data_IF_443002363839
#
_entry.id   IF_443002363839
#
_cell.length_a   1.000
_cell.length_b   1.000
_cell.length_c   1.000
_cell.angle_alpha   90.00
_cell.angle_beta   90.00
_cell.angle_gamma   90.00
#
_symmetry.space_group_name_H-M   'P 1'
#
loop_
_entity.id
_entity.type
_entity.pdbx_description
1 polymer ?
#
# COMPACT_ATOMS: atom_id res chain seq x y z
N UNK A 1 13.75 18.49 5.59
CA UNK A 1 13.95 17.34 4.94
C UNK A 1 13.59 16.71 3.11
N UNK A 2 14.54 16.45 2.15
CA UNK A 2 13.74 16.08 1.06
C UNK A 2 13.28 14.74 1.05
N UNK A 3 12.07 14.60 1.20
CA UNK A 3 11.03 13.52 0.74
C UNK A 3 10.77 13.24 -0.43
N UNK A 4 11.20 12.08 -0.99
CA UNK A 4 10.34 11.03 -2.36
C UNK A 4 9.48 10.16 -2.01
N UNK A 5 8.11 10.03 -2.74
CA UNK A 5 7.26 9.41 -2.81
C UNK A 5 6.96 8.54 -3.61
N UNK A 6 7.61 7.31 -4.34
CA UNK A 6 7.29 6.37 -5.11
C UNK A 6 6.10 5.66 -5.02
N UNK A 7 5.25 5.69 -5.66
CA UNK A 7 3.43 5.43 -5.48
C UNK A 7 2.92 4.26 -6.79
N UNK A 8 2.65 3.25 -6.45
CA UNK A 8 1.39 2.36 -7.97
C UNK A 8 0.06 3.01 -7.40
N UNK A 9 -0.81 3.10 -8.05
CA UNK A 9 -2.12 3.11 -8.23
C UNK A 9 -2.94 2.79 -9.11
N UNK A 10 -4.08 1.48 -9.42
CA UNK A 10 -4.76 1.22 -10.20
C UNK A 10 -6.03 1.85 -10.23
N UNK A 11 -6.76 2.50 -9.44
CA UNK A 11 -8.09 3.19 -9.14
C UNK A 11 -8.14 4.35 -8.25
N UNK A 12 -6.87 4.58 -8.01
CA UNK A 12 -6.73 6.10 -7.75
C UNK A 12 -6.46 6.52 -5.81
N UNK A 13 -7.21 5.64 -5.12
CA UNK A 13 -7.06 5.37 -3.32
C UNK A 13 -5.72 5.64 -3.38
N UNK A 14 -4.64 4.82 -3.81
CA UNK A 14 -3.07 5.16 -3.09
C UNK A 14 -2.48 6.25 -3.76
N UNK A 15 -3.42 6.95 -4.83
CA UNK A 15 -2.41 8.30 -5.00
C UNK A 15 -3.43 9.33 -4.47
N UNK A 16 -4.66 9.15 -3.64
CA UNK A 16 -5.18 10.10 -3.09
C UNK A 16 -4.15 10.18 -1.78
N UNK A 17 -3.95 8.68 -0.94
CA UNK A 17 -3.49 8.95 0.64
C UNK A 17 -1.99 9.28 -0.16
N UNK A 18 -1.18 9.01 -1.01
CA UNK A 18 0.27 9.43 -1.45
C UNK A 18 -0.07 11.14 -1.31
N UNK A 19 -0.86 11.76 -2.45
CA UNK A 19 -1.08 13.36 -1.89
C UNK A 19 -1.54 13.19 -1.16
N UNK A 20 -1.96 13.01 0.06
CA UNK A 20 -2.57 13.89 1.23
C UNK A 20 -1.22 13.55 1.66
N UNK A 21 -0.26 12.29 2.18
CA UNK A 21 0.54 12.65 2.74
C UNK A 21 1.81 13.26 2.60
N UNK A 22 1.82 13.78 0.93
CA UNK A 22 2.88 14.71 0.74
C UNK A 22 2.26 15.97 1.24
N UNK A 23 1.44 16.62 1.40
CA UNK A 23 0.60 17.52 1.83
C UNK A 23 1.18 17.70 3.29
N UNK A 24 0.66 16.83 3.59
CA UNK A 24 0.96 17.01 5.40
C UNK A 24 2.85 17.14 5.62
N UNK A 25 3.97 16.47 5.15
CA UNK A 25 5.10 16.78 4.79
C UNK A 25 5.54 18.09 4.79
N UNK A 26 4.81 18.55 3.06
CA UNK A 26 4.76 20.05 3.05
C UNK A 26 4.36 21.35 4.65
N UNK A 27 3.32 20.78 5.06
CA UNK A 27 2.76 21.79 6.13
C UNK A 27 3.49 21.50 7.16
N UNK A 28 4.32 20.34 7.54
CA UNK A 28 5.50 20.38 8.16
C UNK A 28 7.02 20.96 8.19
N UNK A 29 7.07 21.90 6.80
CA UNK A 29 7.88 22.54 6.15
C UNK A 29 8.89 21.15 5.59
N UNK A 30 8.39 20.61 5.23
CA UNK A 30 9.34 19.61 4.26
C UNK A 30 9.15 19.98 2.87
N UNK A 31 10.13 19.06 1.77
CA UNK A 31 10.50 19.19 0.39
C UNK A 31 9.86 18.00 0.67
N UNK A 32 8.50 17.47 -0.49
CA UNK A 32 7.98 16.24 -0.66
C UNK A 32 7.12 16.31 -2.34
N UNK A 33 7.92 15.29 -3.03
CA UNK A 33 8.39 14.83 -4.14
C UNK A 33 7.43 13.39 -4.42
N UNK A 34 6.27 13.15 -5.23
CA UNK A 34 5.55 12.16 -5.67
C UNK A 34 6.06 11.50 -6.85
N UNK A 35 6.22 10.63 -7.04
CA UNK A 35 6.85 9.95 -8.11
C UNK A 35 5.41 8.89 -8.88
N UNK A 36 4.65 8.80 -10.01
CA UNK A 36 4.40 7.36 -10.46
C UNK A 36 4.72 6.55 -11.14
N UNK A 37 5.35 5.33 -10.61
CA UNK A 37 6.53 4.19 -11.20
C UNK A 37 5.88 3.70 -12.67
N UNK A 38 4.81 4.11 -12.74
CA UNK A 38 4.20 3.03 -13.71
C UNK A 38 4.55 4.48 -15.27
N UNK A 39 4.91 5.53 -14.61
CA UNK A 39 5.72 6.65 -15.71
C UNK A 39 6.99 6.86 -15.89
N UNK A 40 7.85 6.46 -14.29
CA UNK A 40 9.06 6.66 -14.58
C UNK A 40 9.73 5.34 -13.98
N UNK A 41 10.65 4.64 -14.60
CA UNK A 41 11.49 3.54 -14.31
C UNK A 41 12.25 3.80 -13.41
N UNK A 42 12.76 2.63 -12.54
CA UNK A 42 13.64 2.83 -11.49
C UNK A 42 14.84 3.40 -11.26
N UNK A 43 15.03 2.93 -13.20
CA UNK A 43 16.87 3.31 -13.79
C UNK A 43 17.39 5.06 -13.38
N UNK A 44 15.94 5.52 -13.67
CA UNK A 44 16.13 6.85 -13.77
C UNK A 44 16.14 7.73 -12.87
N UNK A 45 15.43 7.20 -11.57
CA UNK A 45 15.07 7.71 -10.35
C UNK A 45 16.25 7.76 -9.50
N UNK A 46 16.86 8.87 -9.47
CA UNK A 46 18.42 9.26 -8.16
C UNK A 46 17.48 9.19 -6.85
N UNK A 47 17.94 8.22 -5.99
CA UNK A 47 17.28 7.90 -4.56
C UNK A 47 18.52 8.35 -3.76
N UNK A 48 19.69 9.07 -4.14
CA UNK A 48 20.70 9.67 -3.26
C UNK A 48 20.28 11.04 -3.03
N UNK A 49 19.66 11.69 -3.47
CA UNK A 49 19.50 13.06 -3.48
C UNK A 49 18.24 13.33 -2.37
N UNK A 50 17.92 11.85 -2.13
CA UNK A 50 16.38 12.00 -0.78
C UNK A 50 16.79 12.07 0.58
N UNK A 51 16.54 12.26 1.32
CA UNK A 51 16.55 12.13 2.92
C UNK A 51 15.59 10.63 3.50
N UNK A 52 14.73 10.55 2.79
CA UNK A 52 13.71 9.94 3.56
C UNK A 52 12.40 9.75 1.99
N UNK A 53 12.78 8.17 1.56
CA UNK A 53 12.18 7.28 0.13
C UNK A 53 10.74 6.94 0.95
N UNK A 54 9.56 6.96 0.51
CA UNK A 54 8.54 6.49 0.37
C UNK A 54 8.10 5.50 -0.73
N UNK A 55 7.77 4.28 -0.25
CA UNK A 55 6.36 3.41 -1.03
C UNK A 55 5.64 3.13 -1.05
N UNK A 56 4.84 3.99 -1.82
CA UNK A 56 2.83 3.51 -1.61
C UNK A 56 2.28 2.63 -2.92
N UNK A 57 2.05 1.60 -2.01
CA UNK A 57 0.98 0.94 -3.34
C UNK A 57 -0.32 -0.10 -2.25
N UNK A 58 -1.19 -0.23 -3.38
CA UNK A 58 -2.45 -1.02 -3.56
C UNK A 58 -2.14 -2.78 -2.41
N UNK A 59 -2.67 -3.15 -1.42
CA UNK A 59 -2.53 -4.33 -1.39
C UNK A 59 -3.65 -5.15 -1.98
N UNK A 60 -2.70 -6.21 -2.70
CA UNK A 60 -3.22 -7.42 -4.09
C UNK A 60 -2.78 -8.42 -3.34
N UNK A 61 -4.02 -9.41 -2.87
CA UNK A 61 -3.84 -10.69 -2.21
C UNK A 61 -2.94 -10.91 -1.02
N UNK A 62 -2.87 -10.13 0.08
CA UNK A 62 -2.04 -9.86 1.25
C UNK A 62 -0.39 -9.02 0.91
N UNK A 63 -0.24 -8.47 -0.51
CA UNK A 63 1.05 -8.43 -0.74
C UNK A 63 1.26 -7.30 -1.64
N UNK A 64 2.30 -6.77 -1.64
CA UNK A 64 2.64 -5.20 -2.55
C UNK A 64 1.93 -5.90 -4.14
N UNK A 65 1.59 -4.77 -4.79
CA UNK A 65 1.35 -5.04 -6.46
C UNK A 65 2.90 -5.44 -7.01
N UNK A 66 2.54 -6.22 -8.24
CA UNK A 66 3.63 -6.75 -8.66
C UNK A 66 4.51 -5.82 -9.66
N UNK A 67 3.75 -4.19 -9.90
CA UNK A 67 4.47 -3.34 -10.36
C UNK A 67 5.59 -2.56 -9.36
N UNK A 68 4.34 -2.53 -7.61
CA UNK A 68 5.67 -2.21 -6.92
C UNK A 68 6.56 -3.12 -6.53
N UNK A 69 6.39 -4.36 -6.39
CA UNK A 69 7.59 -5.43 -6.22
C UNK A 69 8.68 -5.21 -7.33
N UNK A 70 8.35 -5.65 -8.69
CA UNK A 70 9.30 -5.34 -9.60
C UNK A 70 10.21 -3.98 -9.59
N UNK A 71 9.29 -2.99 -9.05
CA UNK A 71 10.41 -1.52 -9.02
C UNK A 71 11.16 -1.43 -7.93
N UNK A 72 10.88 -2.04 -6.82
CA UNK A 72 11.82 -1.97 -5.58
C UNK A 72 13.16 -3.37 -6.31
N UNK A 73 12.55 -4.06 -6.93
CA UNK A 73 13.52 -5.08 -7.18
C UNK A 73 14.55 -4.69 -7.94
N UNK A 74 14.32 -3.58 -8.57
CA UNK A 74 15.22 -3.23 -9.46
C UNK A 74 15.81 -1.46 -9.30
N UNK A 75 15.51 -1.52 -7.77
CA UNK A 75 16.16 -0.12 -7.41
C UNK A 75 17.72 -0.45 -7.21
N UNK A 76 18.65 0.55 -7.86
CA UNK A 76 20.27 0.11 -7.77
C UNK A 76 20.55 -0.13 -6.37
N UNK A 77 21.13 -1.01 -5.40
CA UNK A 77 21.65 -0.62 -3.91
C UNK A 77 22.18 0.62 -3.65
N UNK A 78 21.96 1.15 -2.57
CA UNK A 78 22.37 2.23 -1.71
C UNK A 78 23.65 1.95 -1.72
N UNK A 79 24.41 2.76 -1.82
CA UNK A 79 26.16 3.21 -1.66
C UNK A 79 26.42 4.13 -0.54
N UNK A 80 27.32 3.39 0.54
CA UNK A 80 26.95 4.13 1.55
C UNK A 80 26.21 3.91 2.88
N UNK A 81 25.66 4.80 3.40
CA UNK A 81 24.99 4.71 4.79
C UNK A 81 23.40 4.00 4.35
N UNK A 82 22.89 3.57 5.00
CA UNK A 82 21.84 3.04 4.81
C UNK A 82 20.59 3.90 4.76
N UNK A 83 19.55 4.31 3.82
CA UNK A 83 19.29 5.24 3.70
C UNK A 83 17.19 4.80 4.42
N UNK A 84 17.17 5.89 5.17
CA UNK A 84 15.57 5.52 5.94
C UNK A 84 14.48 5.61 5.04
N UNK A 85 13.52 4.79 4.83
CA UNK A 85 12.38 4.50 3.58
C UNK A 85 11.11 4.47 4.87
N UNK A 86 10.23 4.50 4.10
CA UNK A 86 8.60 3.91 4.67
C UNK A 86 7.93 3.53 3.95
N UNK A 87 7.15 2.84 4.70
CA UNK A 87 5.68 1.70 3.79
C UNK A 87 4.28 2.31 4.00
N UNK A 88 3.60 2.73 2.60
CA UNK A 88 2.20 3.01 2.95
C UNK A 88 1.52 2.00 1.80
N UNK A 89 0.54 1.71 2.71
CA UNK A 89 -0.53 0.91 1.70
C UNK A 89 -1.61 1.18 1.67
N UNK A 90 -2.71 1.02 0.72
CA UNK A 90 -4.39 0.94 0.86
C UNK A 90 -4.45 -0.19 0.28
N UNK A 91 -5.21 -0.75 1.35
CA UNK A 91 -6.08 -2.07 1.71
C UNK A 91 -7.62 -2.11 1.68
N UNK A 92 -8.13 -3.21 1.27
CA UNK A 92 -9.92 -3.01 1.98
C UNK A 92 -9.76 -3.95 3.24
N UNK A 93 -8.55 -4.17 3.98
CA UNK A 93 -8.97 -4.64 5.38
C UNK A 93 -7.91 -4.39 6.24
N UNK A 94 -6.88 -5.41 5.70
CA UNK A 94 -5.45 -5.74 5.97
C UNK A 94 -4.12 -5.63 5.06
N UNK A 95 -3.24 -5.63 5.31
CA UNK A 95 -2.03 -5.10 4.27
C UNK A 95 -1.34 -6.67 4.55
N UNK A 96 -1.56 -7.63 5.20
CA UNK A 96 -1.46 -8.90 5.15
C UNK A 96 0.28 -8.90 5.30
N UNK A 97 1.10 -9.87 4.45
CA UNK A 97 2.67 -9.62 4.04
C UNK A 97 3.23 -8.31 3.31
N UNK A 98 2.58 -7.45 2.78
CA UNK A 98 3.23 -6.45 2.04
C UNK A 98 4.57 -5.74 3.08
N UNK A 99 3.80 -5.03 3.88
CA UNK A 99 5.25 -4.79 4.71
C UNK A 99 6.70 -5.74 5.13
N UNK A 100 6.25 -6.66 5.65
CA UNK A 100 7.95 -7.74 5.54
C UNK A 100 8.26 -7.95 4.55
N UNK A 101 7.78 -8.39 3.19
CA UNK A 101 8.23 -8.65 1.90
C UNK A 101 9.09 -7.08 1.26
N UNK A 102 8.00 -6.20 1.43
CA UNK A 102 8.72 -4.85 0.70
C UNK A 102 10.02 -4.69 1.69
N UNK A 103 9.92 -4.64 2.81
CA UNK A 103 11.09 -4.19 3.80
C UNK A 103 12.19 -5.20 3.76
N UNK A 104 12.03 -6.26 3.90
CA UNK A 104 12.62 -7.38 3.41
C UNK A 104 13.71 -7.49 2.21
N UNK A 105 13.14 -6.92 1.23
CA UNK A 105 13.75 -6.49 -0.09
C UNK A 105 14.47 -5.07 -0.29
N UNK A 106 13.94 -3.85 0.31
CA UNK A 106 14.47 -2.79 0.82
C UNK A 106 15.92 -3.22 1.29
N UNK A 107 15.60 -3.57 2.49
CA UNK A 107 16.85 -4.13 3.26
C UNK A 107 18.10 -5.01 2.39
N UNK A 108 17.78 -5.61 1.34
CA UNK A 108 19.01 -5.94 0.58
C UNK A 108 19.20 -5.33 -0.30
N UNK A 109 18.55 -3.89 -0.26
CA UNK A 109 18.76 -3.21 -1.27
C UNK A 109 19.52 -1.81 -0.68
N UNK A 110 19.59 -1.92 0.76
CA UNK A 110 20.69 -0.65 1.71
C UNK A 110 19.54 -0.21 2.76
N UNK A 111 18.72 0.02 2.44
CA UNK A 111 17.76 1.11 2.83
C UNK A 111 17.05 0.21 4.27
N UNK A 112 16.75 0.91 5.22
CA UNK A 112 15.99 0.62 6.62
C UNK A 112 14.47 1.46 6.55
N UNK A 113 13.60 0.32 6.79
CA UNK A 113 12.48 0.94 6.97
C UNK A 113 11.77 1.06 8.14
N UNK A 114 12.02 2.20 8.22
CA UNK A 114 11.66 3.13 9.12
C UNK A 114 10.30 3.69 10.15
N UNK A 115 9.59 3.31 9.23
CA UNK A 115 7.73 3.50 9.64
C UNK A 115 6.80 2.43 8.23
N UNK A 116 5.72 1.89 8.43
CA UNK A 116 4.88 1.69 7.46
C UNK A 116 3.41 1.98 8.02
N UNK A 117 2.66 1.99 7.66
CA UNK A 117 0.89 2.35 7.81
C UNK A 117 0.25 1.91 6.77
N UNK A 118 -1.25 1.43 6.80
CA UNK A 118 -2.20 1.13 5.63
C UNK A 118 -2.97 1.91 6.21
N UNK A 119 -3.92 2.32 5.00
CA UNK A 119 -4.85 3.45 4.87
C UNK A 119 -5.94 2.34 4.39
N UNK A 120 -7.27 2.17 5.12
CA UNK A 120 -8.17 1.61 4.74
C UNK A 120 -9.30 2.18 3.88
N UNK A 121 -9.31 1.71 2.54
CA UNK A 121 -9.79 2.31 1.57
C UNK A 121 -10.63 1.52 0.70
N UNK A 122 -12.01 1.66 0.13
CA UNK A 122 -12.83 1.00 -0.23
C UNK A 122 -12.59 0.04 -0.90
N UNK A 123 -12.84 -1.07 -1.10
CA UNK A 123 -12.50 -2.46 -2.04
C UNK A 123 -13.56 -1.82 -3.33
N UNK A 124 -12.47 -1.66 -4.10
CA UNK A 124 -12.91 -1.41 -5.68
C UNK A 124 -12.70 -2.38 -6.36
N UNK A 125 -12.69 -4.05 -5.81
CA UNK A 125 -12.63 -4.99 -6.61
C UNK A 125 -13.78 -5.67 -7.14
N UNK A 126 -14.17 -5.90 -8.54
CA UNK A 126 -15.70 -5.15 -9.35
C UNK A 126 -16.58 -6.83 -8.45
N UNK A 127 -15.63 -8.13 -8.10
CA UNK A 127 -16.67 -9.42 -7.93
C UNK A 127 -16.59 -8.47 -6.24
N UNK A 128 -15.97 -7.84 -5.03
CA UNK A 128 -16.35 -7.39 -4.17
C UNK A 128 -17.72 -6.27 -4.15
N UNK A 129 -17.10 -5.69 -5.46
CA UNK A 129 -18.67 -4.44 -5.57
C UNK A 129 -19.82 -5.30 -6.24
N UNK A 130 -19.41 -6.36 -6.68
CA UNK A 130 -20.85 -6.88 -7.37
C UNK A 130 -21.41 -7.90 -5.92
N UNK A 131 -20.20 -8.57 -5.31
CA UNK A 131 -21.22 -9.37 -4.12
C UNK A 131 -21.62 -8.61 -3.09
N UNK A 132 -21.15 -6.93 -2.72
CA UNK A 132 -21.56 -5.89 -1.98
C UNK A 132 -22.75 -5.77 -2.69
N UNK A 133 -23.53 -5.69 -3.98
CA UNK A 133 -24.20 -4.90 -4.49
C UNK A 133 -25.14 -6.41 -3.99
N UNK A 134 -25.45 -7.67 -4.53
CA UNK A 134 -25.89 -8.13 -3.85
C UNK A 134 -26.50 -8.47 -2.25
N UNK A 135 -25.70 -8.08 -1.73
CA UNK A 135 -25.60 -7.78 -0.36
C UNK A 135 -26.44 -6.64 0.29
N UNK A 136 -26.24 -5.73 -0.12
CA UNK A 136 -26.97 -4.32 0.21
C UNK A 136 -28.05 -4.05 -0.51
N UNK A 137 -29.04 -3.49 0.71
CA UNK A 137 -29.86 -2.51 0.85
C UNK A 137 -31.11 -2.76 0.27
N UNK A 138 -31.26 -3.42 -1.00
CA UNK A 138 -33.08 -3.80 -1.27
C UNK A 138 -33.61 -5.00 -0.59
N UNK A 139 -32.94 -5.80 -0.12
CA UNK A 139 -33.10 -7.31 0.55
C UNK A 139 -33.42 -7.47 1.82
N UNK A 140 -34.54 -7.56 2.73
CA UNK A 140 -35.05 -8.03 4.03
C UNK A 140 -33.79 -8.87 4.60
N UNK A 141 -32.83 -9.65 4.34
CA UNK A 141 -32.01 -10.39 4.77
C UNK A 141 -31.20 -9.81 5.73
N UNK A 142 -30.39 -8.70 4.40
CA UNK A 142 -29.18 -8.19 4.49
C UNK A 142 -29.67 -6.81 5.42
N UNK A 143 -30.77 -6.66 6.06
CA UNK A 143 -30.81 -5.92 7.18
C UNK A 143 -30.88 -6.53 8.43
N UNK A 144 -31.31 -7.79 8.60
CA UNK A 144 -31.32 -8.14 9.74
C UNK A 144 -29.43 -9.21 9.83
N UNK A 145 -29.11 -9.58 8.96
CA UNK A 145 -27.56 -9.84 9.36
C UNK A 145 -26.63 -8.71 9.92
N UNK A 146 -27.06 -7.45 9.16
CA UNK A 146 -26.16 -6.36 9.86
C UNK A 146 -26.95 -6.04 11.35
N UNK A 147 -27.56 -6.12 12.04
CA UNK A 147 -28.46 -5.67 12.99
C UNK A 147 -27.93 -6.87 14.09
N UNK A 148 -27.99 -8.19 13.63
CA UNK A 148 -26.91 -9.33 14.63
C UNK A 148 -25.29 -9.27 14.75
N UNK A 149 -24.64 -8.72 13.65
CA UNK A 149 -23.14 -9.05 13.62
C UNK A 149 -22.81 -7.76 13.76
N UNK A 150 -23.32 -6.81 14.61
CA UNK A 150 -22.33 -5.36 15.21
C UNK A 150 -20.87 -6.35 15.52
N UNK A 151 -20.60 -6.89 16.30
CA UNK A 151 -19.18 -7.21 16.66
C UNK A 151 -18.17 -7.58 16.28
N UNK A 152 -18.98 -7.62 14.61
CA UNK A 152 -17.65 -8.31 13.90
C UNK A 152 -18.01 -7.31 12.82
N UNK A 153 -17.41 -5.89 12.86
CA UNK A 153 -17.30 -4.76 12.25
C UNK A 153 -15.90 -4.85 11.54
N UNK A 154 -14.95 -5.64 11.94
CA UNK A 154 -13.50 -6.09 10.77
C UNK A 154 -13.60 -7.08 10.26
N UNK A 155 -14.52 -7.84 10.37
CA UNK A 155 -14.93 -8.86 9.04
C UNK A 155 -16.08 -8.46 8.31
N UNK A 156 -16.58 -7.41 8.55
CA UNK A 156 -17.74 -6.78 7.69
C UNK A 156 -17.36 -5.29 7.19
N UNK A 157 -15.87 -4.70 6.75
CA UNK A 157 -15.45 -3.91 6.44
C UNK A 157 -15.00 -4.52 5.31
N UNK A 158 -14.86 -5.90 4.78
CA UNK A 158 -14.33 -6.59 3.75
C UNK A 158 -15.76 -6.30 2.93
N UNK A 159 -16.96 -5.83 3.48
CA UNK A 159 -18.51 -5.89 3.02
C UNK A 159 -19.25 -4.61 2.87
N UNK A 160 -18.49 -3.49 3.04
CA UNK A 160 -19.06 -2.18 2.94
C UNK A 160 -18.36 -1.25 1.71
N UNK A 161 -18.98 -0.65 0.78
CA UNK A 161 -18.65 0.62 -0.15
C UNK A 161 -18.76 1.95 0.21
N UNK A 162 -19.50 2.86 1.06
CA UNK A 162 -19.97 3.48 1.92
C UNK A 162 -18.73 4.38 2.67
N UNK A 163 -17.50 4.82 1.97
CA UNK A 163 -16.65 5.40 2.23
C UNK A 163 -15.48 5.83 1.04
N UNK A 164 -15.79 6.57 0.20
CA UNK A 164 -15.24 7.37 -0.57
C UNK A 164 -14.20 8.53 -0.19
N UNK A 165 -14.24 8.13 1.32
CA UNK A 165 -13.17 9.25 1.55
C UNK A 165 -13.00 8.15 2.99
N UNK A 166 -11.33 8.39 3.32
CA UNK A 166 -10.54 8.33 3.89
C UNK A 166 -11.02 7.68 5.70
N UNK A 167 -11.83 7.22 6.48
CA UNK A 167 -12.42 7.35 7.77
C UNK A 167 -11.72 8.15 8.47
N UNK A 168 -12.41 9.13 9.22
CA UNK A 168 -11.68 10.55 9.94
C UNK A 168 -10.98 9.75 11.03
N UNK A 169 -11.27 8.68 11.86
CA UNK A 169 -10.05 7.79 12.35
C UNK A 169 -8.65 7.17 11.45
N UNK A 170 -8.90 7.01 10.00
CA UNK A 170 -7.15 6.67 9.24
C UNK A 170 -6.56 7.77 8.90
N UNK A 171 -7.25 8.81 8.45
CA UNK A 171 -6.74 10.21 8.59
C UNK A 171 -6.13 10.67 9.85
N UNK A 172 -6.66 10.44 11.07
CA UNK A 172 -5.67 11.08 12.34
C UNK A 172 -4.67 10.19 12.59
N UNK A 173 -4.83 8.53 12.20
CA UNK A 173 -3.83 7.85 12.23
C UNK A 173 -2.57 7.96 10.98
N UNK A 174 -2.77 8.54 10.33
CA UNK A 174 -2.26 8.51 9.16
C UNK A 174 -1.27 9.94 9.09
N UNK A 175 -1.62 10.82 9.87
CA UNK A 175 -1.56 12.19 10.39
C UNK A 175 -0.20 11.50 11.75
N UNK A 176 -0.60 10.94 12.23
CA UNK A 176 0.79 10.77 13.92
C UNK A 176 1.90 9.99 12.91
N UNK A 177 1.24 9.30 12.40
CA UNK A 177 2.24 8.59 11.46
C UNK A 177 3.22 9.07 10.17
N UNK A 178 2.80 10.39 9.88
CA UNK A 178 4.06 11.03 9.08
C UNK A 178 4.09 11.82 10.34
N UNK A 179 3.53 12.64 11.28
CA UNK A 179 4.10 13.07 11.95
C UNK A 179 5.73 12.58 13.02
N UNK A 180 5.17 11.48 13.18
CA UNK A 180 6.50 10.40 13.84
C UNK A 180 7.53 10.07 13.08
N UNK A 181 7.89 10.25 11.37
CA UNK A 181 8.51 10.04 10.79
C UNK A 181 9.92 11.33 10.26
N UNK A 182 8.34 12.85 10.20
CA UNK A 182 9.16 13.87 10.58
C UNK A 182 9.91 13.96 11.67
N UNK A 183 9.53 13.56 12.88
CA UNK A 183 10.45 14.05 14.00
C UNK A 183 11.61 13.10 14.36
N UNK A 184 12.07 11.82 13.42
CA UNK A 184 12.64 10.89 13.35
C UNK A 184 13.98 11.23 12.85
N UNK A 185 15.48 10.94 13.72
CA UNK A 185 16.83 11.20 13.26
C UNK A 185 16.68 10.29 11.96
N UNK A 186 17.28 11.23 10.73
CA UNK A 186 17.44 10.39 9.50
C UNK A 186 19.64 9.81 9.59
N UNK A 187 19.78 10.35 10.56
CA UNK A 187 21.33 9.94 10.76
C UNK A 187 21.56 8.32 11.37
N UNK A 188 20.54 8.37 12.03
CA UNK A 188 20.54 6.66 12.54
C UNK A 188 19.40 6.02 12.88
N UNK A 189 18.79 5.70 10.93
CA UNK A 189 17.62 5.18 10.52
C UNK A 189 17.75 3.91 12.23
N UNK A 190 15.99 3.75 12.88
CA UNK A 190 15.82 2.36 13.22
C UNK A 190 14.74 1.56 12.63
N UNK A 191 15.14 0.90 12.26
CA UNK A 191 13.93 -0.26 11.60
C UNK A 191 12.83 -0.64 13.00
N UNK A 192 11.73 0.10 11.92
CA UNK A 192 10.71 -0.14 12.91
C UNK A 192 10.00 -1.31 12.71
N UNK A 193 9.40 -1.34 14.03
CA UNK A 193 8.26 -2.67 14.08
C UNK A 193 7.30 -2.74 13.23
N UNK A 194 6.93 -3.56 12.43
CA UNK A 194 6.12 -3.75 10.94
C UNK A 194 5.02 -3.92 11.67
N UNK A 195 3.60 -3.72 11.26
CA UNK A 195 2.52 -3.74 11.88
C UNK A 195 2.09 -5.45 11.23
N UNK A 196 2.34 -6.68 11.97
CA UNK A 196 1.70 -7.92 11.91
C UNK A 196 0.64 -7.73 11.65
N UNK A 197 0.16 -8.71 10.10
CA UNK A 197 -1.28 -8.95 9.77
C UNK A 197 -1.28 -10.00 10.47
N UNK A 198 -2.77 -10.50 10.03
CA UNK A 198 -3.67 -11.74 10.96
C UNK A 198 -2.56 -12.32 10.64
N UNK A 199 -2.47 -13.80 11.60
CA UNK A 199 -1.20 -14.84 11.46
C UNK A 199 -1.64 -15.85 10.12
N UNK A 200 -3.28 -15.62 10.08
CA UNK A 200 -3.54 -16.20 8.15
C UNK A 200 -2.91 -15.51 7.25
N UNK A 201 -3.10 -14.21 7.37
CA UNK A 201 -2.62 -12.87 6.19
C UNK A 201 -1.05 -13.05 5.87
N UNK A 202 -0.25 -13.11 6.93
CA UNK A 202 0.71 -13.18 6.70
C UNK A 202 1.13 -14.45 5.91
N UNK A 203 0.90 -15.39 6.61
CA UNK A 203 1.33 -16.97 5.59
C UNK A 203 0.78 -17.15 4.62
N UNK A 204 -0.49 -17.02 4.45
CA UNK A 204 -1.56 -16.49 2.63
C UNK A 204 -0.52 -15.29 2.26
N UNK A 205 -0.40 -14.40 2.88
CA UNK A 205 0.73 -13.66 1.63
C UNK A 205 2.04 -14.18 1.30
N UNK A 206 2.91 -14.49 1.86
CA UNK A 206 3.93 -15.58 1.49
C UNK A 206 4.00 -17.34 0.30
N UNK A 207 3.05 -17.70 0.53
CA UNK A 207 2.72 -18.49 0.33
C UNK A 207 2.02 -18.22 -1.44
N UNK A 208 1.23 -16.98 -1.53
CA UNK A 208 0.73 -16.33 -2.67
C UNK A 208 2.23 -16.38 -3.64
N UNK A 209 2.01 -16.94 -5.11
CA UNK A 209 3.01 -16.59 -5.93
C UNK A 209 2.17 -15.68 -7.21
N UNK A 210 3.10 -15.38 -7.66
CA UNK A 210 2.42 -14.69 -9.58
C UNK A 210 1.51 -15.76 -9.57
N UNK A 211 1.84 -16.75 -9.55
CA UNK A 211 1.31 -17.91 -10.59
C UNK A 211 0.32 -18.66 -9.75
N UNK A 212 0.28 -18.16 -8.42
CA UNK A 212 -0.88 -18.98 -7.75
C UNK A 212 -1.90 -17.70 -7.83
N UNK A 213 -1.20 -16.69 -7.89
CA UNK A 213 -2.28 -15.03 -7.53
C UNK A 213 -3.04 -15.19 -9.08
N UNK A 214 -2.53 -15.68 -10.25
CA UNK A 214 -3.16 -15.80 -11.83
C UNK A 214 -3.94 -16.80 -11.13
N UNK A 215 -4.27 -17.85 -10.71
CA UNK A 215 -4.83 -19.53 -10.74
C UNK A 215 -6.26 -18.96 -10.00
N UNK A 216 -5.86 -17.91 -8.69
CA UNK A 216 -6.16 -18.02 -7.80
C UNK A 216 -7.75 -16.79 -8.29
N UNK A 217 -7.43 -15.73 -9.60
CA UNK A 217 -8.44 -14.85 -9.87
C UNK A 217 -8.95 -14.78 -11.03
N UNK A 218 -9.00 -16.43 -11.47
CA UNK A 218 -9.92 -16.84 -12.54
C UNK A 218 -9.76 -16.61 -14.01
N UNK A 219 -9.05 -15.28 -14.15
CA UNK A 219 -9.15 -14.12 -14.86
C UNK A 219 -7.75 -14.03 -15.16
N UNK A 220 -7.42 -14.71 -16.57
CA UNK A 220 -5.96 -14.55 -16.97
C UNK A 220 -5.57 -13.35 -17.57
N UNK A 221 -5.05 -12.14 -16.98
CA UNK A 221 -4.66 -11.30 -17.53
C UNK A 221 -3.05 -11.69 -17.83
N UNK A 222 -2.89 -12.28 -19.06
CA UNK A 222 -1.22 -12.34 -19.51
C UNK A 222 -0.83 -10.68 -19.46
N UNK A 223 0.73 -10.31 -19.41
CA UNK A 223 0.79 -8.97 -19.36
C UNK A 223 0.30 -9.12 -21.50
N UNK A 224 -0.57 -8.08 -21.24
CA UNK A 224 -1.74 -7.59 -22.74
C UNK A 224 -1.14 -7.20 -23.42
N UNK A 225 0.22 -7.78 -24.20
CA UNK A 225 1.18 -7.26 -24.93
C UNK A 225 0.60 -7.14 -26.08
N UNK A 226 -0.02 -5.28 -26.24
CA UNK A 226 -0.91 -4.67 -27.00
C UNK A 226 -0.26 -5.37 -28.28
N UNK A 227 -1.02 -5.48 -29.28
CA UNK A 227 -0.61 -7.23 -31.10
C UNK A 227 -0.25 -5.76 -31.29
N UNK A 228 -0.39 -4.36 -31.09
CA UNK A 228 -0.16 -3.06 -32.32
C UNK A 228 1.84 -2.55 -31.73
N UNK A 229 2.02 -2.59 -30.41
CA UNK A 229 3.10 -2.04 -29.74
C UNK A 229 4.09 -3.05 -28.67
N UNK A 230 3.67 -4.02 -28.46
CA UNK A 230 4.47 -4.95 -28.02
C UNK A 230 4.61 -4.73 -26.51
N UNK A 231 4.03 -3.88 -25.91
CA UNK A 231 3.65 -3.62 -24.19
C UNK A 231 2.87 -4.04 -23.75
#
# INVERSE_FOLDING_TARGET
MKILICYHSTTGNTKTVTLYTRTLFQSLGHQCEVVDITRAPSSELSMEDWDLVGFASPTLYFRGTFTMERFITNLPPVSGPARPAFLLATCAGEPGAQFHLQAETLHHKGYVVTGAHAVIAPSNWPMQLALTDKITWSEPLGRTITRIFRPSRLLLSALWPALGTPDQKDKSSLDRFVESLASQSIDTPQAARLPSGLPGGVLSGKAMTREKAQKAAGIRIDAATCIGCGI
#
